data_IF_203126267847
#
_entry.id   IF_203126267847
#
_cell.length_a   1.000
_cell.length_b   1.000
_cell.length_c   1.000
_cell.angle_alpha   90.00
_cell.angle_beta   90.00
_cell.angle_gamma   90.00
#
_symmetry.space_group_name_H-M   'P 1'
#
loop_
_entity.id
_entity.type
_entity.pdbx_description
1 polymer ?
#
# COMPACT_ATOMS: atom_id res chain seq x y z
N UNK A 1 3.61 16.46 -7.58
CA UNK A 1 2.58 14.96 -8.31
C UNK A 1 1.67 14.72 -6.90
N UNK A 2 0.84 14.20 -7.21
CA UNK A 2 -0.17 14.16 -5.93
C UNK A 2 -0.66 12.42 -6.04
N UNK A 3 -0.61 11.74 -4.57
CA UNK A 3 -1.02 9.93 -5.22
C UNK A 3 -2.04 9.84 -3.75
N UNK A 4 -2.85 9.19 -4.33
CA UNK A 4 -3.80 8.93 -3.10
C UNK A 4 -3.62 7.40 -2.05
N UNK A 5 -3.25 8.19 -1.62
CA UNK A 5 -2.31 6.96 -0.22
C UNK A 5 -3.85 6.02 0.29
N UNK A 6 -3.71 4.82 0.81
CA UNK A 6 -4.95 3.94 1.05
C UNK A 6 -4.21 3.22 1.88
N UNK A 7 -4.92 2.95 3.40
CA UNK A 7 -4.38 2.21 3.96
C UNK A 7 -5.02 0.51 4.29
N UNK A 8 -4.35 -0.32 3.16
CA UNK A 8 -5.04 -1.66 3.07
C UNK A 8 -5.36 -1.83 4.24
N UNK A 9 -5.46 -1.60 5.48
CA UNK A 9 -5.44 -2.23 6.71
C UNK A 9 -7.29 -1.81 7.44
N UNK A 10 -6.58 -0.69 7.55
CA UNK A 10 -8.23 0.12 7.84
C UNK A 10 -9.22 0.87 6.52
N UNK A 11 -8.54 0.99 5.83
CA UNK A 11 -8.85 1.82 4.38
C UNK A 11 -9.27 3.07 4.46
N UNK A 12 -8.28 4.05 5.07
CA UNK A 12 -8.53 5.27 5.23
C UNK A 12 -7.64 5.91 3.82
N UNK A 13 -8.15 6.71 3.38
CA UNK A 13 -7.47 7.51 2.44
C UNK A 13 -7.25 8.84 2.43
N UNK A 14 -6.17 9.43 1.62
CA UNK A 14 -5.72 10.96 1.67
C UNK A 14 -5.19 11.20 0.45
N UNK A 15 -5.20 12.07 -0.08
CA UNK A 15 -4.44 12.62 -1.35
C UNK A 15 -3.39 13.48 -1.19
N UNK A 16 -2.01 13.02 -1.27
CA UNK A 16 -1.18 13.62 -0.33
C UNK A 16 0.13 13.66 -1.51
N UNK A 17 1.38 14.56 -1.22
CA UNK A 17 2.56 14.62 -2.05
C UNK A 17 3.25 13.31 -1.18
N UNK A 18 4.29 12.67 -1.66
CA UNK A 18 4.79 11.29 -1.53
C UNK A 18 5.99 11.94 -0.12
N UNK A 19 5.99 12.93 -0.24
CA UNK A 19 6.40 14.22 0.89
C UNK A 19 5.69 13.92 1.84
N UNK A 20 4.71 15.08 2.03
CA UNK A 20 3.69 14.58 3.14
C UNK A 20 3.01 13.68 3.97
N UNK A 21 3.25 12.49 2.94
CA UNK A 21 2.82 11.08 3.20
C UNK A 21 3.88 10.54 4.01
N UNK A 22 4.96 10.34 3.87
CA UNK A 22 6.20 9.81 4.77
C UNK A 22 6.47 10.91 6.14
N UNK A 23 6.18 11.66 6.13
CA UNK A 23 6.30 12.77 7.10
C UNK A 23 4.68 12.29 8.27
N UNK A 24 4.20 12.08 7.56
CA UNK A 24 2.47 11.77 8.23
C UNK A 24 2.71 9.56 8.49
N UNK A 25 3.96 9.39 8.40
CA UNK A 25 3.68 8.34 8.58
C UNK A 25 3.08 7.35 7.84
N UNK A 26 3.01 7.56 6.50
CA UNK A 26 2.48 6.44 5.57
C UNK A 26 3.34 5.74 5.30
N UNK A 27 3.45 4.50 5.07
CA UNK A 27 4.41 3.30 3.95
C UNK A 27 3.84 3.14 2.66
N UNK A 28 4.42 4.13 1.78
CA UNK A 28 4.30 4.44 0.54
C UNK A 28 5.32 4.75 -0.36
N UNK A 29 5.51 4.36 -1.51
CA UNK A 29 6.90 4.46 -2.24
C UNK A 29 6.34 5.95 -2.74
N UNK A 30 7.48 6.94 -3.30
CA UNK A 30 9.04 6.27 -3.33
C UNK A 30 9.38 6.74 -1.84
N UNK A 31 9.18 6.85 -0.63
CA UNK A 31 9.51 7.42 0.49
C UNK A 31 10.22 6.07 1.37
N UNK A 32 9.07 4.90 1.14
CA UNK A 32 8.76 3.86 1.64
C UNK A 32 9.17 2.53 0.42
N UNK A 33 9.81 1.41 0.20
CA UNK A 33 9.47 0.76 -0.24
C UNK A 33 9.80 1.09 -1.93
N UNK A 34 9.51 0.12 -2.70
CA UNK A 34 9.25 0.61 -4.39
C UNK A 34 7.91 0.61 -4.92
N UNK A 35 7.42 1.36 -6.22
CA UNK A 35 6.40 0.67 -6.86
C UNK A 35 6.12 -0.52 -7.88
N UNK A 36 5.35 -0.83 -7.97
CA UNK A 36 5.10 -2.31 -8.33
C UNK A 36 5.82 -3.85 -7.59
N UNK A 37 6.17 -3.60 -6.40
CA UNK A 37 6.88 -3.95 -5.69
C UNK A 37 6.09 -4.16 -4.24
N UNK A 38 5.66 -5.52 -3.99
CA UNK A 38 4.91 -5.80 -2.81
C UNK A 38 5.86 -5.14 -1.23
N UNK A 39 4.58 -4.28 -0.70
CA UNK A 39 5.51 -3.61 0.52
C UNK A 39 4.32 -2.73 1.08
N UNK A 40 4.22 -2.65 2.45
CA UNK A 40 3.32 -2.24 3.35
C UNK A 40 2.46 -0.83 2.84
N UNK A 41 1.28 -0.88 2.84
CA UNK A 41 0.54 0.42 2.53
C UNK A 41 -0.33 0.93 3.51
N UNK A 42 0.02 1.23 4.77
CA UNK A 42 -0.42 1.82 6.07
C UNK A 42 0.16 3.27 5.94
N UNK A 43 -1.23 3.71 7.31
CA UNK A 43 -1.27 5.68 7.35
C UNK A 43 -0.78 5.88 8.33
N UNK A 44 0.32 4.77 9.43
CA UNK A 44 0.94 5.16 10.28
C UNK A 44 0.75 4.73 11.66
N UNK A 45 -1.11 4.38 11.49
CA UNK A 45 -1.87 4.00 12.73
C UNK A 45 -2.05 2.57 13.01
N UNK A 46 -1.76 2.24 11.29
CA UNK A 46 -2.41 0.59 11.23
C UNK A 46 -0.77 -0.08 11.31
N UNK A 47 -0.73 -1.22 12.24
CA UNK A 47 0.47 -1.99 12.35
C UNK A 47 0.53 -3.16 10.89
N UNK A 48 1.79 -2.97 10.40
CA UNK A 48 2.05 -3.29 9.00
C UNK A 48 1.87 -4.91 8.93
N UNK A 49 1.81 -5.73 10.03
CA UNK A 49 1.20 -7.37 10.69
C UNK A 49 -0.44 -7.41 9.78
N UNK A 50 -0.89 -6.61 9.59
CA UNK A 50 -2.27 -6.84 9.00
C UNK A 50 -2.24 -6.46 7.51
N UNK A 51 -0.72 -6.47 6.62
CA UNK A 51 -1.03 -6.24 5.14
C UNK A 51 -0.52 -7.50 4.74
N UNK A 52 -0.71 -7.05 3.04
CA UNK A 52 -0.67 -8.01 2.02
C UNK A 52 1.02 -8.35 2.54
N UNK A 53 1.76 -7.68 2.25
CA UNK A 53 3.28 -7.38 2.44
C UNK A 53 3.71 -8.86 3.83
N UNK A 54 3.07 -8.56 4.65
CA UNK A 54 2.79 -9.48 5.88
C UNK A 54 3.12 -10.87 5.61
N UNK A 55 1.46 -11.15 5.03
CA UNK A 55 0.64 -12.22 4.66
C UNK A 55 2.26 -13.36 4.14
N UNK A 56 2.17 -12.54 3.08
CA UNK A 56 3.24 -13.25 1.93
C UNK A 56 4.97 -13.73 2.55
N UNK A 57 5.29 -12.64 3.26
CA UNK A 57 6.88 -12.56 3.59
C UNK A 57 6.98 -13.13 4.83
N UNK A 58 6.02 -13.00 5.73
CA UNK A 58 6.40 -13.57 7.38
C UNK A 58 5.28 -14.59 7.18
N UNK A 59 4.10 -14.26 6.98
CA UNK A 59 3.41 -16.17 7.16
C UNK A 59 3.49 -17.16 6.23
N UNK A 60 4.09 -16.53 4.88
CA UNK A 60 4.60 -17.71 3.93
C UNK A 60 3.34 -17.65 2.74
N UNK A 61 2.26 -16.96 2.67
CA UNK A 61 0.73 -17.42 1.89
C UNK A 61 1.27 -17.16 0.87
N UNK A 62 0.45 -18.70 -0.56
CA UNK A 62 0.70 -18.34 -1.47
C UNK A 62 -0.49 -17.33 -2.13
N UNK A 63 -0.23 -16.67 -3.08
CA UNK A 63 -1.29 -16.01 -4.34
C UNK A 63 -2.35 -16.89 -3.71
N UNK A 64 -2.27 -18.32 -4.19
CA UNK A 64 -3.77 -19.27 -4.06
C UNK A 64 -4.27 -18.69 -2.40
N UNK A 65 -3.53 -18.46 -1.65
CA UNK A 65 -4.24 -18.30 -0.22
C UNK A 65 -4.52 -17.33 0.08
N UNK A 66 -4.43 -15.72 -0.71
CA UNK A 66 -4.78 -14.88 -0.37
C UNK A 66 -6.23 -14.61 -0.58
N UNK A 67 -6.69 -13.74 0.33
CA UNK A 67 -8.26 -13.39 0.29
C UNK A 67 -8.72 -12.14 -0.65
N UNK A 68 -9.53 -12.10 -0.76
CA UNK A 68 -10.00 -10.83 -1.80
C UNK A 68 -9.63 -9.82 -1.68
N UNK A 69 -9.55 -9.28 0.07
CA UNK A 69 -8.95 -7.71 0.44
C UNK A 69 -7.55 -7.83 -0.32
N UNK A 70 -6.51 -8.87 0.15
CA UNK A 70 -5.20 -9.30 -0.29
C UNK A 70 -5.12 -8.87 -2.09
N UNK A 71 -5.63 -9.87 -2.54
CA UNK A 71 -5.58 -9.84 -4.14
C UNK A 71 -6.07 -8.54 -4.94
N UNK A 72 -7.19 -7.55 -4.52
CA UNK A 72 -7.18 -6.66 -4.50
C UNK A 72 -6.54 -5.95 -4.17
N UNK A 73 -5.95 -5.77 -3.07
CA UNK A 73 -4.23 -5.17 -2.57
C UNK A 73 -3.20 -5.18 -3.51
N UNK A 74 -2.66 -6.91 -4.03
CA UNK A 74 -1.80 -7.03 -4.47
C UNK A 74 -2.32 -6.29 -6.62
N UNK A 75 -3.03 -6.57 -6.86
CA UNK A 75 -3.49 -6.18 -8.28
C UNK A 75 -3.44 -4.50 -8.29
N UNK A 76 -3.41 -3.57 -7.22
CA UNK A 76 -3.27 -2.37 -7.29
C UNK A 76 -1.84 -2.05 -7.18
N UNK A 77 -1.36 -3.28 -6.26
CA UNK A 77 0.21 -2.68 -5.95
C UNK A 77 0.89 -2.78 -7.57
N UNK A 78 0.27 -3.66 -8.22
CA UNK A 78 1.20 -4.10 -9.21
C UNK A 78 1.07 -2.72 -10.75
N UNK A 79 -0.06 -2.20 -10.29
CA UNK A 79 -0.38 -1.35 -11.09
C UNK A 79 0.18 0.48 -10.54
N UNK A 80 0.90 0.76 -9.22
CA UNK A 80 1.41 1.10 -8.78
C UNK A 80 2.95 1.93 -9.74
N UNK A 81 2.80 3.51 -10.25
CA UNK A 81 1.90 4.38 -9.28
C UNK A 81 0.40 4.76 -9.94
N UNK A 82 0.56 4.30 -11.46
CA UNK A 82 -0.76 4.48 -11.96
C UNK A 82 -1.97 4.35 -11.61
N UNK A 83 -2.08 3.07 -10.74
CA UNK A 83 -3.49 3.35 -10.28
C UNK A 83 -4.20 4.27 -8.99
N UNK A 84 -3.07 5.10 -8.23
CA UNK A 84 -3.68 6.26 -7.63
C UNK A 84 -2.44 7.28 -8.08
N UNK A 85 -1.86 7.55 -9.03
CA UNK A 85 -2.14 9.15 -9.35
C UNK A 85 -3.26 9.85 -9.34
N UNK A 86 -3.49 11.15 -8.99
CA UNK A 86 -4.58 11.60 -8.96
C UNK A 86 -4.10 12.69 -10.30
N UNK A 87 -4.81 12.54 -11.54
CA UNK A 87 -5.04 13.27 -12.79
C UNK A 87 -6.39 14.51 -12.23
N UNK A 88 -6.33 15.71 -13.13
CA UNK A 88 -7.14 16.81 -12.46
C UNK A 88 -8.08 16.27 -14.04
#
# INVERSE_FOLDING_TARGET
>A
MLLRHICEVCGKEEVLTPEQGFEQGWDYPPKMGQFKVVSPRTCGSCGIDRTLWWAISVEGKQPADLDEKQLQTLERILQEPESIMVTD
#
